data_IF_117663073642
#
_entry.id   IF_117663073642
#
_cell.length_a   1.000
_cell.length_b   1.000
_cell.length_c   1.000
_cell.angle_alpha   90.00
_cell.angle_beta   90.00
_cell.angle_gamma   90.00
#
_symmetry.space_group_name_H-M   'P 1'
#
loop_
_entity.id
_entity.type
_entity.pdbx_description
1 polymer ?
#
# COMPACT_ATOMS: atom_id res chain seq x y z
N UNK A 1 -0.58 21.24 8.00
CA UNK A 1 -1.51 20.17 7.36
C UNK A 1 -1.28 18.73 7.65
N UNK A 2 -1.26 18.29 8.83
CA UNK A 2 -0.30 17.12 9.71
C UNK A 2 -1.50 16.26 8.92
N UNK A 3 -1.49 15.21 8.13
CA UNK A 3 -1.99 14.12 8.07
C UNK A 3 -1.90 13.16 9.21
N UNK A 4 -2.33 13.53 10.86
CA UNK A 4 -2.55 12.55 11.42
C UNK A 4 -2.41 11.16 10.95
N UNK A 5 -1.45 10.17 10.52
CA UNK A 5 -2.41 8.85 10.13
C UNK A 5 -2.68 7.40 10.99
N UNK A 6 -3.76 7.37 10.95
CA UNK A 6 -4.69 6.87 11.75
C UNK A 6 -4.06 5.27 12.08
N UNK A 7 -3.17 4.64 11.25
CA UNK A 7 -2.27 3.35 11.48
C UNK A 7 -1.36 3.67 12.38
N UNK A 8 -0.75 2.48 13.42
CA UNK A 8 0.55 2.75 14.04
C UNK A 8 1.48 1.93 12.93
N UNK A 9 2.71 2.60 12.86
CA UNK A 9 3.94 1.55 12.17
C UNK A 9 4.01 0.29 12.06
N UNK A 10 3.30 -0.32 13.32
CA UNK A 10 3.65 -1.77 13.65
C UNK A 10 2.29 -2.55 12.64
N UNK A 11 1.28 -1.85 12.43
CA UNK A 11 0.25 -2.05 12.03
C UNK A 11 0.20 -1.87 10.45
N UNK A 12 1.07 -0.61 9.95
CA UNK A 12 1.49 -0.81 8.64
C UNK A 12 2.60 -1.44 8.02
N UNK A 13 3.56 -2.26 8.67
CA UNK A 13 4.53 -3.30 8.76
C UNK A 13 3.77 -4.40 8.44
N UNK A 14 2.52 -4.90 9.10
CA UNK A 14 2.52 -6.15 9.24
C UNK A 14 1.19 -5.94 7.74
N UNK A 15 0.15 -4.89 7.17
CA UNK A 15 -0.51 -4.65 5.93
C UNK A 15 0.42 -4.89 5.22
N UNK A 16 1.79 -4.21 5.02
CA UNK A 16 2.47 -3.82 4.00
C UNK A 16 3.28 -5.42 3.84
N UNK A 17 3.63 -6.27 4.83
CA UNK A 17 3.98 -7.69 4.76
C UNK A 17 2.91 -8.94 3.94
N UNK A 18 1.44 -8.38 4.25
CA UNK A 18 0.43 -9.27 4.13
C UNK A 18 0.31 -9.09 2.34
N UNK A 19 0.36 -7.83 1.99
CA UNK A 19 0.22 -7.58 0.55
C UNK A 19 1.77 -8.12 -0.07
N UNK A 20 2.73 -8.04 0.19
CA UNK A 20 3.77 -8.45 -0.30
C UNK A 20 3.59 -10.09 -0.64
N UNK A 21 3.09 -10.87 0.56
CA UNK A 21 2.72 -12.25 0.33
C UNK A 21 1.78 -12.49 -0.31
N UNK A 22 0.54 -11.62 -0.77
CA UNK A 22 -0.47 -11.28 -1.53
C UNK A 22 -0.08 -11.61 -2.94
N UNK A 23 0.82 -10.33 -3.50
CA UNK A 23 1.50 -10.33 -4.50
C UNK A 23 2.41 -11.43 -5.12
N UNK A 24 3.69 -12.24 -4.30
CA UNK A 24 4.36 -13.41 -4.38
C UNK A 24 3.61 -14.35 -5.10
N UNK A 25 2.31 -14.51 -4.36
CA UNK A 25 1.49 -15.78 -4.23
C UNK A 25 0.62 -15.80 -5.29
N UNK A 26 0.31 -14.26 -5.64
CA UNK A 26 -0.90 -14.50 -6.76
C UNK A 26 -2.35 -14.38 -5.82
N UNK A 27 -2.51 -14.64 -4.88
CA UNK A 27 -3.40 -15.41 -4.00
C UNK A 27 -4.33 -13.66 -3.75
N UNK A 28 -5.12 -12.67 -4.17
CA UNK A 28 -5.70 -11.61 -3.83
C UNK A 28 -6.25 -12.04 -2.15
N UNK A 29 -5.82 -10.80 -1.40
CA UNK A 29 -6.84 -10.47 -0.23
C UNK A 29 -7.99 -9.75 -0.24
N UNK A 30 -8.54 -9.68 0.43
CA UNK A 30 -9.83 -8.46 1.03
C UNK A 30 -9.08 -7.00 1.36
N UNK A 31 -9.73 -6.39 0.87
CA UNK A 31 -9.44 -4.55 0.27
C UNK A 31 -9.55 -4.21 1.87
N UNK A 32 -7.58 -3.52 2.19
CA UNK A 32 -7.88 -3.05 3.74
C UNK A 32 -8.61 -2.24 4.20
N UNK A 33 -9.61 -1.18 3.53
CA UNK A 33 -10.36 -0.54 4.04
C UNK A 33 -11.38 -1.41 4.47
N UNK A 34 -11.82 -2.25 3.93
CA UNK A 34 -13.13 -3.70 4.65
C UNK A 34 -12.56 -3.93 5.91
N UNK A 35 -11.10 -4.43 6.71
CA UNK A 35 -10.36 -4.06 7.84
C UNK A 35 -10.34 -2.94 8.85
N UNK A 36 -10.08 -2.00 7.69
CA UNK A 36 -9.71 -0.73 8.44
C UNK A 36 -10.20 0.75 7.86
N UNK A 37 -11.80 0.54 8.58
CA UNK A 37 -12.64 1.54 7.49
C UNK A 37 -12.06 2.90 7.90
N UNK A 38 -11.15 3.45 8.89
CA UNK A 38 -10.45 4.46 9.08
C UNK A 38 -9.48 4.59 8.00
N UNK A 39 -8.56 3.70 7.40
CA UNK A 39 -7.80 3.85 6.76
C UNK A 39 -7.51 5.17 5.89
N UNK A 40 -6.61 5.76 5.49
CA UNK A 40 -6.95 7.00 4.95
C UNK A 40 -5.17 6.47 3.58
N UNK A 41 -5.53 8.10 3.68
CA UNK A 41 -4.53 8.57 2.16
C UNK A 41 -3.07 8.06 2.33
N UNK A 42 -2.54 8.43 3.44
CA UNK A 42 -1.29 9.05 4.25
C UNK A 42 -1.12 7.62 4.56
N UNK A 43 -1.76 6.93 5.36
CA UNK A 43 -1.84 5.41 5.65
C UNK A 43 -1.62 4.27 4.21
N UNK A 44 -2.15 4.34 3.40
CA UNK A 44 -1.74 3.58 2.20
C UNK A 44 -0.63 4.15 1.36
N UNK A 45 -0.37 5.24 1.25
CA UNK A 45 0.83 5.81 1.35
C UNK A 45 2.07 5.33 1.43
N UNK A 46 1.98 4.93 2.84
CA UNK A 46 3.06 4.72 3.99
C UNK A 46 3.03 2.74 3.88
N UNK A 47 2.11 2.14 3.53
CA UNK A 47 2.25 1.03 3.41
C UNK A 47 3.06 0.52 1.90
N UNK A 48 2.59 1.59 0.91
CA UNK A 48 3.12 1.21 -0.53
C UNK A 48 4.72 1.44 -0.66
N UNK A 49 5.09 2.47 0.46
CA UNK A 49 6.35 3.03 0.40
C UNK A 49 7.55 1.61 1.08
N UNK A 50 6.86 1.36 2.28
CA UNK A 50 7.26 0.45 2.91
C UNK A 50 7.82 -0.93 2.04
N UNK A 51 6.76 -1.34 1.27
CA UNK A 51 6.89 -2.40 0.09
C UNK A 51 8.14 -2.16 -0.70
N UNK A 52 7.71 -0.64 -1.08
CA UNK A 52 9.01 -0.48 -2.01
C UNK A 52 10.30 -0.48 -1.26
N UNK A 53 10.62 -0.04 -0.42
CA UNK A 53 11.82 0.03 0.16
C UNK A 53 12.39 -1.60 0.96
N UNK A 54 11.67 -2.81 0.79
CA UNK A 54 11.77 -3.93 0.92
C UNK A 54 12.37 -4.26 -0.25
N UNK A 55 11.85 -4.14 -1.51
CA UNK A 55 12.17 -4.78 -3.30
C UNK A 55 13.58 -3.85 -3.24
N UNK A 56 13.80 -2.66 -2.74
CA UNK A 56 15.16 -2.13 -2.97
C UNK A 56 16.08 -2.69 -2.05
N UNK A 57 16.27 -2.95 -0.96
CA UNK A 57 16.97 -4.05 -0.26
C UNK A 57 17.16 -5.23 -0.89
N UNK A 58 15.77 -5.53 -1.30
CA UNK A 58 16.37 -7.12 -1.83
C UNK A 58 16.93 -7.06 -3.66
N UNK A 59 17.70 -5.74 -3.81
CA UNK A 59 18.41 -5.37 -4.66
C UNK A 59 17.46 -5.00 -6.19
N UNK A 60 15.98 -4.87 -5.47
CA UNK A 60 15.47 -4.24 -6.97
C UNK A 60 15.76 -2.50 -7.07
N UNK A 61 15.57 -2.13 -8.68
CA UNK A 61 15.76 -0.10 -8.89
C UNK A 61 14.51 -0.20 -9.15
N UNK A 62 14.30 1.12 -8.73
CA UNK A 62 13.19 2.09 -9.04
C UNK A 62 13.52 2.52 -10.29
N UNK A 63 12.60 1.63 -11.73
CA UNK A 63 12.76 2.34 -13.28
C UNK A 63 11.98 3.53 -13.28
N UNK A 64 11.08 4.15 -12.56
CA UNK A 64 9.89 5.26 -13.58
C UNK A 64 8.76 5.43 -11.89
N UNK A 65 8.14 6.49 -12.39
CA UNK A 65 7.27 6.42 -11.18
C UNK A 65 5.48 6.52 -12.27
N UNK A 66 4.13 5.56 -11.78
CA UNK A 66 3.09 5.53 -12.46
C UNK A 66 2.56 6.47 -11.83
N UNK A 67 1.58 7.13 -12.08
CA UNK A 67 0.50 8.20 -11.97
C UNK A 67 -0.65 6.93 -12.14
N UNK A 68 -1.66 6.87 -11.35
CA UNK A 68 -3.29 6.03 -11.48
C UNK A 68 -3.90 7.07 -11.27
N UNK A 69 -5.19 7.45 -12.05
CA UNK A 69 -6.60 7.69 -12.36
C UNK A 69 -6.47 9.48 -11.60
N UNK A 70 -6.34 10.71 -12.33
CA UNK A 70 -7.31 11.48 -12.40
C UNK A 70 -9.08 11.45 -12.56
N UNK A 71 -9.90 10.96 -11.10
CA UNK A 71 -11.25 11.33 -10.94
C UNK A 71 -11.96 10.98 -11.87
N UNK A 72 -12.14 9.88 -12.58
CA UNK A 72 -13.79 9.57 -13.16
C UNK A 72 -13.53 8.33 -14.16
N UNK A 73 -14.80 7.37 -14.26
CA UNK A 73 -14.90 5.90 -13.95
C UNK A 73 -14.48 5.35 -15.56
N UNK A 74 -13.62 4.17 -15.09
CA UNK A 74 -14.21 2.50 -15.74
C UNK A 74 -14.71 2.22 -15.05
N UNK A 75 -16.02 2.38 -15.41
CA UNK A 75 -16.95 1.26 -14.87
C UNK A 75 -17.41 0.11 -15.78
N UNK A 76 -17.59 -1.12 -14.81
CA UNK A 76 -17.56 -2.66 -15.64
C UNK A 76 -19.16 -2.13 -16.67
#
# INVERSE_FOLDING_TARGET
>A
MEGTSVLSDAVRNELAAELAVAERDRVPIDPLVTRYAAIDVVDAYEIQLINIRQRLADGAKVVGHKVGSPRRPCRR
#
